data_IF_327823600025
#
_entry.id   IF_327823600025
#
_cell.length_a   1.000
_cell.length_b   1.000
_cell.length_c   1.000
_cell.angle_alpha   90.00
_cell.angle_beta   90.00
_cell.angle_gamma   90.00
#
_symmetry.space_group_name_H-M   'P 1'
#
loop_
_entity.id
_entity.type
_entity.pdbx_description
1 polymer ?
#
# COMPACT_ATOMS: atom_id res chain seq x y z
N UNK A 1 -1.79 -33.89 -1.93
CA UNK A 1 -2.22 -33.53 -3.72
C UNK A 1 -3.40 -34.42 -3.74
N UNK A 2 -3.33 -35.59 -4.26
CA UNK A 2 -4.53 -36.70 -5.06
C UNK A 2 -5.78 -36.53 -4.27
N UNK A 3 -5.45 -36.74 -2.99
CA UNK A 3 -7.06 -36.60 -2.25
C UNK A 3 -7.51 -35.31 -2.35
N UNK A 4 -7.52 -33.98 -2.49
CA UNK A 4 -7.59 -32.83 -1.86
C UNK A 4 -8.42 -32.71 -3.70
N UNK A 5 -7.59 -33.36 -4.69
CA UNK A 5 -8.17 -33.04 -6.12
C UNK A 5 -9.38 -33.74 -6.20
N UNK A 6 -9.63 -35.15 -5.83
CA UNK A 6 -10.71 -36.13 -6.14
C UNK A 6 -11.72 -35.42 -5.22
N UNK A 7 -11.82 -34.25 -4.23
CA UNK A 7 -12.63 -34.31 -3.49
C UNK A 7 -13.41 -33.24 -4.34
N UNK A 8 -12.70 -32.45 -5.03
CA UNK A 8 -12.74 -31.23 -6.25
C UNK A 8 -13.86 -31.80 -7.36
N UNK A 9 -13.54 -32.95 -7.15
CA UNK A 9 -13.91 -33.61 -8.76
C UNK A 9 -15.22 -34.14 -8.61
N UNK A 10 -15.14 -34.85 -7.05
CA UNK A 10 -16.08 -35.38 -6.20
C UNK A 10 -17.83 -34.52 -6.39
N UNK A 11 -16.92 -33.33 -5.66
CA UNK A 11 -18.20 -32.26 -5.40
C UNK A 11 -18.47 -30.79 -6.23
N UNK A 12 -18.16 -31.14 -7.49
CA UNK A 12 -18.43 -30.24 -8.74
C UNK A 12 -19.20 -29.05 -8.21
N UNK A 13 -20.47 -28.84 -8.13
CA UNK A 13 -20.95 -27.92 -7.76
C UNK A 13 -20.78 -27.04 -6.53
N UNK A 14 -20.00 -27.33 -5.54
CA UNK A 14 -19.27 -26.88 -4.67
C UNK A 14 -18.32 -26.10 -5.00
N UNK A 15 -17.79 -26.40 -5.69
CA UNK A 15 -16.36 -25.83 -6.65
C UNK A 15 -16.79 -24.66 -7.63
N UNK A 16 -17.74 -24.72 -8.06
CA UNK A 16 -18.50 -24.30 -8.72
C UNK A 16 -19.28 -22.51 -7.97
N UNK A 17 -19.58 -23.02 -7.08
CA UNK A 17 -19.79 -21.77 -5.95
C UNK A 17 -18.85 -21.20 -5.49
N UNK A 18 -17.81 -21.74 -5.28
CA UNK A 18 -16.36 -21.14 -4.72
C UNK A 18 -15.57 -20.72 -5.80
N UNK A 19 -15.96 -20.66 -6.68
CA UNK A 19 -15.20 -20.16 -8.32
C UNK A 19 -16.18 -19.04 -8.29
N UNK A 20 -17.59 -18.84 -8.14
CA UNK A 20 -18.59 -18.00 -8.43
C UNK A 20 -17.97 -16.56 -7.00
N UNK A 21 -17.42 -17.28 -5.99
CA UNK A 21 -17.38 -16.78 -4.71
C UNK A 21 -15.83 -15.92 -5.32
N UNK A 22 -15.22 -15.91 -5.71
CA UNK A 22 -13.75 -15.52 -6.37
C UNK A 22 -14.12 -14.67 -7.23
N UNK A 23 -14.78 -14.29 -8.11
CA UNK A 23 -15.36 -13.98 -8.97
C UNK A 23 -15.62 -12.96 -8.79
N UNK A 24 -17.08 -12.74 -7.87
CA UNK A 24 -17.51 -12.04 -6.88
C UNK A 24 -16.95 -11.31 -6.71
N UNK A 25 -16.38 -11.64 -4.78
CA UNK A 25 -15.50 -10.59 -4.26
C UNK A 25 -14.32 -10.32 -4.31
N UNK A 26 -13.63 -10.37 -5.65
CA UNK A 26 -12.51 -10.50 -6.30
C UNK A 26 -12.65 -9.43 -7.09
N UNK A 27 -13.97 -9.22 -7.85
CA UNK A 27 -13.85 -7.94 -8.85
C UNK A 27 -15.00 -6.93 -7.75
N UNK A 28 -15.43 -6.87 -6.31
CA UNK A 28 -15.54 -6.20 -5.67
C UNK A 28 -14.33 -5.41 -5.21
N UNK A 29 -13.43 -6.40 -4.92
CA UNK A 29 -11.61 -6.04 -4.10
C UNK A 29 -11.03 -4.90 -5.52
N UNK A 30 -11.10 -5.63 -6.58
CA UNK A 30 -10.40 -4.79 -7.46
C UNK A 30 -11.28 -3.16 -8.18
N UNK A 31 -12.20 -3.44 -7.78
CA UNK A 31 -13.03 -1.78 -7.89
C UNK A 31 -12.81 -1.18 -6.52
N UNK A 32 -12.36 -1.45 -5.61
CA UNK A 32 -11.99 -0.86 -4.58
C UNK A 32 -10.68 -0.67 -4.32
N UNK A 33 -9.81 -1.34 -4.92
CA UNK A 33 -8.42 -0.86 -4.99
C UNK A 33 -8.16 0.89 -5.95
N UNK A 34 -6.70 1.55 -4.51
CA UNK A 34 -6.55 2.84 -4.93
C UNK A 34 -5.72 2.72 -5.95
N UNK A 35 -6.01 3.28 -7.14
CA UNK A 35 -4.59 3.75 -8.34
C UNK A 35 -3.83 4.88 -7.99
N UNK A 36 -2.56 4.60 -8.27
CA UNK A 36 -1.60 5.76 -8.09
C UNK A 36 -0.68 5.46 -9.14
N UNK A 37 -0.17 6.74 -9.66
CA UNK A 37 0.92 6.90 -10.27
C UNK A 37 1.72 6.24 -10.13
N UNK A 38 2.50 6.60 -9.00
CA UNK A 38 3.74 6.33 -8.20
C UNK A 38 3.37 5.40 -7.41
N UNK A 39 4.37 4.46 -6.92
CA UNK A 39 3.95 3.89 -4.70
C UNK A 39 4.17 5.20 -4.35
N UNK A 40 3.22 5.69 -3.44
CA UNK A 40 3.24 6.27 -2.21
C UNK A 40 4.30 5.62 -1.40
N UNK A 41 5.65 6.27 -1.69
CA UNK A 41 6.40 6.23 -0.16
C UNK A 41 6.20 7.69 0.28
N UNK A 42 6.56 7.23 1.64
CA UNK A 42 6.88 8.51 2.98
C UNK A 42 8.24 9.20 2.78
N UNK A 43 8.12 10.54 2.50
CA UNK A 43 9.54 10.97 2.79
C UNK A 43 9.80 10.86 4.19
N UNK A 44 11.08 10.99 4.06
CA UNK A 44 12.00 11.02 5.29
C UNK A 44 12.75 12.28 5.55
N UNK A 45 12.20 13.30 4.65
CA UNK A 45 13.03 14.64 4.37
C UNK A 45 12.20 15.38 5.60
N UNK A 46 12.76 15.72 6.70
CA UNK A 46 12.27 16.61 7.96
C UNK A 46 13.27 18.02 7.48
N UNK A 47 12.22 18.98 7.21
CA UNK A 47 12.67 20.18 6.58
C UNK A 47 12.54 21.25 7.82
N UNK A 48 13.43 21.61 8.71
CA UNK A 48 13.88 22.29 9.62
C UNK A 48 14.00 23.95 9.36
N UNK A 49 12.71 24.80 9.45
CA UNK A 49 13.24 26.50 8.75
C UNK A 49 13.17 27.03 9.55
N UNK A 50 14.65 27.88 10.30
CA UNK A 50 14.22 28.97 11.30
C UNK A 50 14.93 30.74 10.58
N UNK A 51 13.91 31.40 11.38
CA UNK A 51 14.51 32.67 10.58
C UNK A 51 15.13 33.55 12.02
N UNK A 52 16.35 34.07 12.01
CA UNK A 52 17.19 34.99 12.82
C UNK A 52 17.01 36.14 12.34
N UNK A 53 16.44 37.16 12.38
CA UNK A 53 16.54 38.58 11.52
C UNK A 53 17.44 39.63 12.69
N UNK A 54 18.30 39.87 12.07
CA UNK A 54 19.14 40.71 12.72
C UNK A 54 20.45 40.18 12.81
N UNK A 55 20.80 38.86 12.70
CA UNK A 55 22.43 37.97 13.03
C UNK A 55 23.06 38.26 11.91
N UNK A 56 24.18 38.46 11.64
CA UNK A 56 25.61 37.99 10.45
C UNK A 56 24.82 36.93 10.29
N UNK A 57 25.27 36.52 8.64
CA UNK A 57 25.25 35.11 8.70
C UNK A 57 26.54 34.08 9.27
N UNK A 58 27.52 34.56 10.13
CA UNK A 58 28.76 33.91 10.80
C UNK A 58 28.14 33.84 12.20
N UNK A 59 27.04 34.24 12.91
CA UNK A 59 26.36 34.00 14.15
C UNK A 59 25.54 33.32 13.41
N UNK A 60 24.75 33.01 12.54
CA UNK A 60 23.88 31.83 12.20
C UNK A 60 24.44 30.48 12.04
N UNK A 61 25.41 30.56 11.33
CA UNK A 61 26.04 29.23 11.04
C UNK A 61 26.96 28.54 12.90
N UNK A 62 27.49 29.43 13.11
CA UNK A 62 27.88 28.76 14.82
C UNK A 62 26.90 28.75 15.75
N UNK A 63 25.68 28.88 15.52
CA UNK A 63 24.80 29.24 17.02
C UNK A 63 23.84 28.46 16.33
N UNK A 64 23.51 28.21 15.21
CA UNK A 64 21.99 27.14 14.94
C UNK A 64 22.09 26.24 13.71
N UNK A 65 22.93 25.93 13.14
CA UNK A 65 23.68 25.17 12.31
C UNK A 65 24.01 23.82 12.71
#
# INVERSE_FOLDING_TARGET
MKKIIAYFIKYPVAVNVFILAFILFGSLSVMSLRSSFFPLNESRIIQIQLMYPGASPEEMEEGIV
#
